data_IF_716448778681
#
_entry.id   IF_716448778681
#
_cell.length_a   1.000
_cell.length_b   1.000
_cell.length_c   1.000
_cell.angle_alpha   90.00
_cell.angle_beta   90.00
_cell.angle_gamma   90.00
#
_symmetry.space_group_name_H-M   'P 1'
#
loop_
_entity.id
_entity.type
_entity.pdbx_description
1 polymer ?
#
# COMPACT_ATOMS: atom_id res chain seq x y z
N UNK A 1 26.27 4.82 -7.37
CA UNK A 1 25.31 6.56 -6.78
C UNK A 1 25.94 7.63 -7.81
N UNK A 2 25.03 8.08 -8.23
CA UNK A 2 25.32 9.16 -9.18
C UNK A 2 26.04 10.54 -8.16
N UNK A 3 27.26 10.85 -8.19
CA UNK A 3 27.82 12.23 -7.79
C UNK A 3 27.37 13.37 -7.90
N UNK A 4 26.36 13.86 -8.41
CA UNK A 4 26.18 14.66 -8.89
C UNK A 4 24.26 15.24 -7.87
N UNK A 5 23.66 13.84 -7.52
CA UNK A 5 22.67 14.10 -6.37
C UNK A 5 23.44 13.97 -5.29
N UNK A 6 24.41 13.46 -4.72
CA UNK A 6 25.22 13.77 -3.15
C UNK A 6 25.10 14.91 -3.53
N UNK A 7 26.54 16.01 -4.21
CA UNK A 7 26.90 17.07 -4.54
C UNK A 7 25.85 17.92 -4.09
N UNK A 8 24.49 18.18 -5.13
CA UNK A 8 23.45 18.40 -4.87
C UNK A 8 22.83 18.94 -3.77
N UNK A 9 22.97 17.73 -2.50
CA UNK A 9 21.96 17.76 -1.51
C UNK A 9 23.16 18.33 -0.85
N UNK A 10 23.52 18.35 -0.66
CA UNK A 10 25.58 19.03 -0.03
C UNK A 10 25.23 20.44 0.28
N UNK A 11 24.95 20.87 -0.82
CA UNK A 11 24.94 22.30 -1.52
C UNK A 11 23.95 22.64 -1.29
N UNK A 12 22.68 22.20 -1.47
CA UNK A 12 21.71 22.92 -0.71
C UNK A 12 21.22 22.72 0.70
N UNK A 13 21.71 21.52 1.06
CA UNK A 13 21.53 21.28 2.60
C UNK A 13 22.44 22.88 3.25
N UNK A 14 23.97 22.70 2.67
CA UNK A 14 24.81 24.18 3.36
C UNK A 14 23.90 25.65 2.78
N UNK A 15 22.73 25.68 2.35
CA UNK A 15 22.30 26.89 1.58
C UNK A 15 20.98 27.06 2.39
N UNK A 16 20.38 25.91 3.10
CA UNK A 16 19.43 25.90 3.95
C UNK A 16 19.92 26.12 5.70
N UNK A 17 21.37 26.12 5.65
CA UNK A 17 21.77 26.69 6.98
C UNK A 17 21.99 28.22 7.16
N UNK A 18 22.12 28.69 6.03
CA UNK A 18 22.48 29.88 5.80
C UNK A 18 21.29 30.99 5.76
N UNK A 19 20.27 30.00 5.03
CA UNK A 19 19.21 30.80 4.71
C UNK A 19 17.39 30.81 5.69
N UNK A 20 18.08 29.74 6.86
CA UNK A 20 16.83 29.41 7.73
C UNK A 20 15.65 28.69 7.32
N UNK A 21 15.38 28.16 7.90
CA UNK A 21 14.20 26.99 7.94
C UNK A 21 12.88 27.18 6.72
N UNK A 22 12.40 29.15 7.37
CA UNK A 22 11.17 29.27 7.60
C UNK A 22 11.23 30.37 6.80
N UNK A 23 11.76 30.68 6.05
CA UNK A 23 12.47 31.38 5.16
C UNK A 23 11.52 31.01 3.78
N UNK A 24 11.71 32.10 3.23
CA UNK A 24 10.47 31.69 1.93
C UNK A 24 11.42 31.04 0.12
N UNK A 25 12.54 31.41 0.63
CA UNK A 25 14.14 30.70 -0.38
C UNK A 25 14.15 29.28 0.91
N UNK A 26 13.95 29.27 1.90
CA UNK A 26 14.32 27.60 2.81
C UNK A 26 13.32 27.14 2.77
N UNK A 27 12.11 27.49 2.27
CA UNK A 27 10.53 26.62 2.42
C UNK A 27 10.75 26.34 0.78
N UNK A 28 11.33 27.09 -0.50
CA UNK A 28 11.05 26.43 -1.94
C UNK A 28 12.74 25.53 -1.99
N UNK A 29 13.41 25.58 -1.28
CA UNK A 29 14.82 24.84 -1.41
C UNK A 29 14.20 23.27 -0.68
N UNK A 30 13.10 23.53 0.31
CA UNK A 30 12.77 21.98 1.07
C UNK A 30 11.83 21.57 -0.09
N UNK A 31 11.24 22.44 -1.07
CA UNK A 31 9.92 21.85 -2.38
C UNK A 31 11.02 21.43 -3.22
N UNK A 32 12.13 21.65 -3.57
CA UNK A 32 13.10 21.38 -4.56
C UNK A 32 13.44 19.83 -4.02
N UNK A 33 14.33 19.75 -3.05
CA UNK A 33 14.56 18.48 -2.42
C UNK A 33 13.55 17.51 -2.14
N UNK A 34 12.14 17.61 -1.86
CA UNK A 34 11.16 16.92 -1.80
C UNK A 34 10.85 16.65 -2.90
N UNK A 35 11.02 17.35 -4.05
CA UNK A 35 10.36 17.08 -5.49
C UNK A 35 11.68 15.97 -6.11
N UNK A 36 12.50 16.17 -5.91
CA UNK A 36 14.07 15.15 -6.24
C UNK A 36 14.07 13.72 -5.81
N UNK A 37 13.38 13.71 -4.30
CA UNK A 37 13.31 12.49 -3.17
C UNK A 37 12.05 12.21 -4.05
N UNK A 38 10.87 12.66 -4.30
CA UNK A 38 9.31 12.45 -4.80
C UNK A 38 10.27 11.66 -6.12
N UNK A 39 11.04 11.98 -7.20
CA UNK A 39 11.31 11.91 -8.24
C UNK A 39 12.05 10.31 -8.62
N UNK A 40 12.96 10.54 -7.42
CA UNK A 40 13.60 9.22 -7.07
C UNK A 40 13.02 8.13 -6.63
N UNK A 41 12.09 8.23 -5.68
CA UNK A 41 11.14 7.22 -5.24
C UNK A 41 10.24 7.03 -6.52
N UNK A 42 9.49 7.64 -7.28
CA UNK A 42 8.53 7.11 -8.43
C UNK A 42 9.57 6.18 -9.11
N UNK A 43 10.35 6.91 -9.52
CA UNK A 43 11.53 6.33 -10.88
C UNK A 43 11.97 4.94 -10.21
N UNK A 44 12.25 4.71 -9.12
CA UNK A 44 12.68 3.21 -8.70
C UNK A 44 11.82 2.41 -8.13
N UNK A 45 10.69 2.93 -7.43
CA UNK A 45 9.48 1.84 -7.59
C UNK A 45 9.15 1.47 -9.15
N UNK A 46 9.09 1.88 -10.48
CA UNK A 46 9.27 1.66 -11.46
C UNK A 46 9.97 0.70 -12.42
N UNK A 47 11.17 1.26 -11.56
CA UNK A 47 12.52 0.30 -12.54
C UNK A 47 12.59 -1.16 -12.02
N UNK A 48 12.31 -1.27 -10.65
CA UNK A 48 11.98 -2.75 -9.46
C UNK A 48 10.64 -3.36 -9.49
N UNK A 49 10.12 -2.55 -8.99
CA UNK A 49 8.89 -3.03 -9.09
C UNK A 49 7.73 -3.20 -9.98
N UNK A 50 6.49 -3.66 -10.42
CA UNK A 50 5.62 -3.76 -11.24
C UNK A 50 4.38 -4.19 -10.10
N UNK A 51 3.44 -3.47 -10.29
CA UNK A 51 1.87 -3.89 -9.85
C UNK A 51 1.22 -4.43 -10.95
N UNK A 52 0.70 -5.70 -10.52
CA UNK A 52 -0.14 -7.02 -11.25
C UNK A 52 -1.38 -7.13 -10.63
N UNK A 53 -2.45 -6.59 -11.47
CA UNK A 53 -3.73 -7.45 -10.89
C UNK A 53 -4.13 -8.77 -10.78
N UNK A 54 -4.17 -9.75 -9.69
CA UNK A 54 -4.25 -11.52 -10.02
C UNK A 54 -5.26 -11.81 -10.94
N UNK A 55 -5.44 -11.59 -11.82
CA UNK A 55 -6.82 -12.46 -13.08
C UNK A 55 -6.05 -13.59 -13.50
N UNK A 56 -5.60 -14.64 -13.29
CA UNK A 56 -5.06 -15.78 -13.65
C UNK A 56 -5.03 -16.33 -12.54
N UNK A 57 -5.43 -17.69 -12.64
CA UNK A 57 -5.61 -18.88 -11.15
C UNK A 57 -3.75 -18.55 -11.12
N UNK A 58 -2.90 -18.68 -11.72
CA UNK A 58 -1.46 -18.88 -10.68
C UNK A 58 -1.34 -17.45 -9.97
N UNK A 59 -1.74 -15.95 -10.51
CA UNK A 59 -1.82 -14.63 -9.49
C UNK A 59 -2.31 -14.97 -8.64
N UNK A 60 -3.35 -15.54 -8.57
CA UNK A 60 -4.33 -15.68 -7.73
C UNK A 60 -3.98 -16.63 -6.27
N UNK A 61 -3.30 -17.66 -6.91
CA UNK A 61 -2.53 -18.69 -6.22
C UNK A 61 -1.78 -17.87 -5.20
N UNK A 62 -0.58 -17.12 -5.87
CA UNK A 62 0.37 -16.77 -5.15
C UNK A 62 -0.14 -15.65 -4.16
N UNK A 63 -1.28 -14.87 -4.21
CA UNK A 63 -1.79 -13.87 -3.06
C UNK A 63 -2.42 -14.85 -2.22
N UNK A 64 -2.81 -15.73 -2.29
CA UNK A 64 -3.00 -16.81 -1.20
C UNK A 64 -2.02 -17.33 -0.66
N UNK A 65 -1.12 -17.71 -1.42
CA UNK A 65 0.15 -18.23 -0.71
C UNK A 65 1.04 -17.14 0.22
N UNK A 66 0.86 -16.14 -0.04
CA UNK A 66 1.64 -15.03 0.34
C UNK A 66 0.78 -14.09 1.79
N UNK A 67 -0.33 -14.07 1.80
CA UNK A 67 -2.01 -14.43 2.91
C UNK A 67 -1.35 -15.13 3.83
N UNK A 68 -1.13 -16.41 3.12
CA UNK A 68 -1.02 -17.44 3.84
C UNK A 68 0.49 -17.57 5.02
N UNK A 69 1.81 -17.02 4.58
CA UNK A 69 2.94 -16.82 4.53
C UNK A 69 2.44 -15.73 5.99
N UNK A 70 1.79 -14.55 5.67
CA UNK A 70 1.80 -13.42 6.47
C UNK A 70 0.81 -13.97 7.81
N UNK A 71 -0.55 -14.15 7.15
CA UNK A 71 -1.44 -14.38 8.39
C UNK A 71 -1.63 -15.60 8.91
N UNK A 72 -1.31 -16.82 8.00
CA UNK A 72 -1.34 -17.89 9.42
C UNK A 72 0.29 -18.26 9.94
N UNK A 73 1.51 -18.23 9.52
CA UNK A 73 2.46 -18.66 10.02
C UNK A 73 3.04 -17.50 10.65
N UNK A 74 3.38 -16.14 9.98
CA UNK A 74 3.96 -15.30 11.03
C UNK A 74 3.02 -14.61 11.94
N UNK A 75 1.40 -14.47 11.58
CA UNK A 75 1.35 -13.27 12.49
C UNK A 75 0.33 -14.33 13.24
N UNK A 76 -0.18 -15.45 13.00
CA UNK A 76 -0.61 -16.62 13.79
C UNK A 76 -2.85 -15.83 14.01
N UNK A 77 -2.94 -15.38 12.83
CA UNK A 77 -4.28 -14.56 13.05
C UNK A 77 -5.41 -15.20 12.51
N UNK A 78 -4.63 -16.30 11.54
CA UNK A 78 -5.45 -17.47 10.84
C UNK A 78 -5.28 -18.85 10.49
N UNK A 79 -5.66 -19.73 10.92
CA UNK A 79 -5.43 -21.19 10.73
C UNK A 79 -4.44 -21.44 9.80
N UNK A 80 -3.36 -22.50 10.31
CA UNK A 80 -2.64 -22.76 9.28
C UNK A 80 -3.36 -24.22 8.38
N UNK A 81 -2.84 -23.75 6.89
CA UNK A 81 -3.51 -24.42 6.25
C UNK A 81 -2.97 -25.27 5.59
N UNK A 82 -2.99 -27.25 5.26
CA UNK A 82 -2.14 -28.14 4.73
C UNK A 82 -1.86 -27.62 3.14
N UNK A 83 -2.82 -26.74 2.80
CA UNK A 83 -2.67 -26.41 1.07
C UNK A 83 -1.43 -25.09 1.31
N UNK A 84 -1.36 -24.33 1.97
CA UNK A 84 -0.40 -23.24 2.16
C UNK A 84 -0.57 -21.98 1.71
N UNK A 85 -2.47 -22.06 1.53
CA UNK A 85 -3.11 -21.40 0.73
C UNK A 85 -4.36 -20.22 1.88
N UNK A 86 -4.14 -18.98 1.53
CA UNK A 86 -5.38 -18.58 2.56
C UNK A 86 -5.96 -17.94 1.53
N UNK A 87 -7.58 -18.41 2.23
CA UNK A 87 -8.81 -18.29 1.65
C UNK A 87 -9.84 -18.58 2.42
N UNK A 88 -10.28 -17.01 1.70
CA UNK A 88 -11.97 -16.82 2.85
C UNK A 88 -13.62 -16.61 1.58
N UNK A 89 -14.37 -16.79 1.88
CA UNK A 89 -15.30 -16.49 0.92
C UNK A 89 -15.75 -14.90 0.55
N UNK A 90 -14.89 -14.13 0.93
CA UNK A 90 -14.78 -12.69 -0.02
C UNK A 90 -13.51 -13.11 -1.25
N UNK A 91 -13.30 -13.84 -1.15
CA UNK A 91 -12.15 -14.11 -2.40
C UNK A 91 -12.96 -14.56 -3.82
N UNK A 92 -14.31 -14.94 -3.85
CA UNK A 92 -15.01 -15.35 -4.71
C UNK A 92 -15.68 -14.06 -5.58
N UNK A 93 -15.40 -12.73 -4.83
CA UNK A 93 -15.89 -11.26 -5.34
C UNK A 93 -15.14 -10.10 -5.23
N UNK A 94 -13.58 -10.83 -5.09
CA UNK A 94 -12.15 -9.78 -5.20
C UNK A 94 -10.82 -9.83 -5.94
N UNK A 95 -10.68 -8.91 -6.24
CA UNK A 95 -9.66 -8.78 -7.02
C UNK A 95 -8.27 -8.71 -6.16
N UNK A 96 -7.28 -9.32 -6.16
CA UNK A 96 -6.08 -8.74 -5.13
C UNK A 96 -5.49 -8.13 -6.22
N UNK A 97 -4.21 -7.41 -6.23
CA UNK A 97 -3.65 -7.12 -6.30
C UNK A 97 -1.98 -7.47 -5.88
N UNK A 98 -0.98 -7.55 -6.19
CA UNK A 98 0.37 -8.09 -6.06
C UNK A 98 1.06 -6.84 -6.42
N UNK A 99 2.62 -6.58 -5.64
CA UNK A 99 3.83 -6.07 -6.35
C UNK A 99 4.76 -7.19 -6.42
N UNK A 100 5.16 -7.22 -8.29
CA UNK A 100 6.17 -8.23 -8.64
C UNK A 100 7.51 -7.61 -8.44
N UNK A 101 8.81 -8.01 -7.94
CA UNK A 101 10.10 -7.07 -8.58
C UNK A 101 10.29 -7.85 -9.65
N UNK A 102 10.81 -6.94 -10.55
CA UNK A 102 11.36 -7.19 -12.05
C UNK A 102 12.42 -8.35 -12.48
N UNK A 103 13.56 -8.09 -11.23
CA UNK A 103 14.81 -8.85 -11.77
C UNK A 103 14.35 -9.99 -11.17
N UNK A 104 14.03 -10.37 -10.22
CA UNK A 104 13.74 -12.04 -9.54
C UNK A 104 12.66 -12.54 -10.03
N UNK A 105 11.37 -12.11 -10.49
CA UNK A 105 10.01 -12.31 -10.75
C UNK A 105 9.38 -12.54 -10.01
N UNK A 106 9.91 -12.93 -8.54
CA UNK A 106 8.77 -13.05 -7.41
C UNK A 106 7.84 -11.93 -6.93
N UNK A 107 7.09 -12.24 -5.99
CA UNK A 107 5.67 -11.14 -5.32
C UNK A 107 6.59 -10.76 -4.03
N UNK A 108 6.50 -9.47 -3.89
CA UNK A 108 7.10 -8.86 -2.36
C UNK A 108 5.59 -8.90 -1.70
N UNK A 109 4.50 -8.95 -1.91
CA UNK A 109 3.48 -8.76 -1.28
C UNK A 109 1.85 -8.67 -2.19
N UNK A 110 0.78 -8.62 -1.45
CA UNK A 110 -0.41 -8.46 -1.81
C UNK A 110 -1.26 -8.04 -0.85
N UNK A 111 -2.21 -6.93 -1.91
CA UNK A 111 -3.56 -6.61 -1.00
C UNK A 111 -4.79 -6.83 -1.84
N UNK A 112 -6.17 -6.51 -1.25
CA UNK A 112 -7.31 -7.14 -1.61
C UNK A 112 -7.96 -5.86 -1.93
N UNK A 113 -8.82 -6.12 -2.87
CA UNK A 113 -10.19 -5.42 -3.07
C UNK A 113 -11.62 -6.10 -3.18
N UNK A 114 -12.34 -6.22 -2.07
CA UNK A 114 -13.34 -6.50 -1.98
C UNK A 114 -14.54 -5.82 -2.82
N UNK A 115 -15.36 -6.11 -3.84
CA UNK A 115 -16.38 -5.73 -4.33
C UNK A 115 -17.30 -6.22 -4.67
N UNK A 116 -18.55 -5.92 -3.58
CA UNK A 116 -19.83 -6.69 -4.03
C UNK A 116 -20.66 -6.21 -5.13
N UNK A 117 -20.82 -7.22 -5.95
CA UNK A 117 -21.90 -7.27 -7.09
C UNK A 117 -22.98 -7.73 -6.86
N UNK A 118 -23.75 -8.59 -5.95
CA UNK A 118 -25.06 -8.80 -5.89
C UNK A 118 -25.27 -8.02 -4.49
N UNK A 119 -26.84 -8.17 -3.83
CA UNK A 119 -26.86 -7.71 -2.90
C UNK A 119 -27.02 -8.08 -1.61
N UNK A 120 -26.66 -9.41 -1.52
CA UNK A 120 -26.64 -10.25 -0.40
C UNK A 120 -25.26 -10.55 -0.34
N UNK A 121 -24.28 -10.21 -1.31
CA UNK A 121 -22.54 -9.74 -0.73
C UNK A 121 -22.20 -8.94 -0.01
N UNK A 122 -21.97 -9.33 1.51
CA UNK A 122 -21.58 -8.19 2.63
C UNK A 122 -19.59 -8.13 1.70
N UNK A 123 -19.50 -6.88 2.59
CA UNK A 123 -18.30 -6.68 2.84
C UNK A 123 -17.69 -7.51 3.81
N UNK A 124 -16.47 -7.48 4.13
CA UNK A 124 -15.60 -7.94 5.70
C UNK A 124 -16.17 -7.59 7.08
N UNK A 125 -15.87 -5.73 6.44
CA UNK A 125 -16.47 -4.73 7.81
C UNK A 125 -17.84 -5.06 8.00
N UNK A 126 -19.09 -5.16 7.46
CA UNK A 126 -20.20 -5.84 7.25
C UNK A 126 -20.44 -7.25 8.13
N UNK A 127 -19.88 -8.02 7.53
CA UNK A 127 -19.78 -9.46 8.35
C UNK A 127 -19.03 -9.23 9.66
N UNK A 128 -18.14 -8.46 9.80
CA UNK A 128 -17.69 -8.99 11.53
C UNK A 128 -17.85 -7.54 12.15
N UNK A 129 -17.71 -6.46 11.69
CA UNK A 129 -17.47 -5.42 12.72
C UNK A 129 -18.58 -3.94 12.06
N UNK A 130 -20.10 -4.44 11.80
CA UNK A 130 -21.02 -3.69 10.78
C UNK A 130 -21.03 -2.17 12.82
N UNK A 131 -21.30 -2.97 13.82
CA UNK A 131 -21.54 -2.83 15.05
C UNK A 131 -20.31 -1.23 15.40
N UNK A 132 -18.74 -1.31 14.58
CA UNK A 132 -17.85 -0.34 15.05
C UNK A 132 -18.07 0.81 13.74
N UNK A 133 -18.89 1.06 13.27
CA UNK A 133 -19.25 1.79 12.35
C UNK A 133 -20.16 2.68 12.27
N UNK A 134 -19.96 4.00 13.27
CA UNK A 134 -21.10 4.61 14.23
C UNK A 134 -21.04 6.02 13.04
N UNK A 135 -20.26 6.24 12.03
CA UNK A 135 -21.04 7.49 10.95
C UNK A 135 -21.79 7.34 10.41
N UNK A 136 -23.06 7.92 10.87
CA UNK A 136 -24.40 8.22 9.94
C UNK A 136 -24.23 8.12 8.83
N UNK A 137 -23.56 9.11 7.93
CA UNK A 137 -23.87 9.37 6.54
C UNK A 137 -22.57 8.15 5.68
N UNK A 138 -21.35 8.06 6.29
CA UNK A 138 -20.32 7.35 5.56
C UNK A 138 -20.67 5.63 6.29
N UNK A 139 -21.79 5.21 6.73
CA UNK A 139 -22.13 3.56 6.74
C UNK A 139 -22.47 2.96 5.22
N UNK A 140 -22.11 1.89 5.15
CA UNK A 140 -21.83 0.94 3.81
C UNK A 140 -23.30 0.98 3.27
N UNK A 141 -24.33 0.42 4.78
CA UNK A 141 -25.43 0.23 4.29
C UNK A 141 -26.38 1.51 3.41
N UNK A 142 -25.60 2.94 3.31
CA UNK A 142 -26.37 4.00 2.68
C UNK A 142 -26.01 4.02 1.25
N UNK A 143 -25.34 2.85 0.51
CA UNK A 143 -24.74 3.16 -0.79
C UNK A 143 -24.86 1.70 -1.25
N UNK A 144 -24.92 1.85 -2.58
CA UNK A 144 -25.22 0.88 -3.60
C UNK A 144 -23.85 -0.16 -3.31
N UNK A 145 -24.12 -1.54 -3.77
CA UNK A 145 -23.41 -2.32 -3.65
C UNK A 145 -22.01 -2.25 -4.41
N UNK A 146 -22.63 -2.22 -5.95
CA UNK A 146 -21.38 -1.34 -6.99
C UNK A 146 -20.73 -0.36 -6.92
N UNK A 147 -21.31 0.86 -5.66
CA UNK A 147 -20.48 1.94 -5.80
C UNK A 147 -19.63 1.81 -4.09
N UNK A 148 -19.59 0.65 -3.65
CA UNK A 148 -19.19 0.29 -2.42
C UNK A 148 -17.44 -1.06 -2.53
N UNK A 149 -16.80 -0.21 -2.28
CA UNK A 149 -15.18 -1.30 -2.12
C UNK A 149 -15.06 -1.60 -0.70
N UNK A 150 -14.16 -3.16 -0.25
CA UNK A 150 -13.44 -3.09 0.89
C UNK A 150 -11.52 -3.29 0.51
N UNK A 151 -10.53 -2.50 1.37
CA UNK A 151 -9.21 -2.89 0.95
C UNK A 151 -9.15 -3.54 2.27
N UNK A 152 -8.84 -4.53 1.80
CA UNK A 152 -8.19 -5.97 3.26
C UNK A 152 -7.06 -6.70 2.67
N UNK A 153 -6.65 -7.29 3.54
CA UNK A 153 -5.35 -8.36 3.34
C UNK A 153 -4.58 -8.21 3.02
N UNK A 154 -4.20 -6.88 3.15
CA UNK A 154 -2.49 -6.13 2.64
C UNK A 154 -1.39 -7.03 3.85
N UNK A 155 -0.58 -7.72 2.64
CA UNK A 155 0.39 -9.15 3.15
C UNK A 155 1.25 -8.35 2.43
N UNK A 156 3.09 -8.03 3.50
CA UNK A 156 3.98 -7.94 2.95
C UNK A 156 4.67 -9.11 3.19
N UNK A 157 5.62 -10.07 3.10
CA UNK A 157 6.55 -11.28 3.68
C UNK A 157 7.94 -10.53 4.91
N UNK A 158 8.40 -11.31 5.15
CA UNK A 158 9.02 -10.44 6.47
C UNK A 158 9.78 -9.90 5.86
N UNK A 159 10.71 -10.61 4.81
CA UNK A 159 11.79 -10.36 4.00
C UNK A 159 11.97 -9.55 3.06
N UNK A 160 10.61 -8.53 2.92
CA UNK A 160 10.57 -7.57 2.22
C UNK A 160 9.84 -6.24 2.93
N UNK A 161 10.08 -5.96 4.18
CA UNK A 161 10.30 -5.39 5.18
C UNK A 161 11.07 -4.57 5.82
N UNK A 162 11.02 -3.19 6.06
CA UNK A 162 12.30 -2.31 6.56
C UNK A 162 13.08 -2.44 7.32
N UNK A 163 12.10 -3.12 8.50
CA UNK A 163 12.89 -3.40 9.98
C UNK A 163 14.19 -4.52 9.40
N UNK A 164 13.98 -5.76 8.35
CA UNK A 164 15.10 -6.47 8.38
C UNK A 164 16.20 -5.43 7.71
N UNK A 165 16.01 -4.77 6.96
CA UNK A 165 16.89 -3.73 6.52
C UNK A 165 17.82 -3.23 7.62
N UNK A 166 17.11 -2.40 8.43
CA UNK A 166 17.86 -1.82 9.50
C UNK A 166 18.51 -2.76 10.00
N UNK A 167 18.32 -3.73 10.38
CA UNK A 167 19.39 -4.79 11.33
C UNK A 167 20.45 -5.93 9.82
N UNK A 168 21.00 -4.68 9.07
CA UNK A 168 21.81 -5.17 7.80
C UNK A 168 22.60 -3.89 7.99
N UNK A 169 22.23 -2.69 8.28
CA UNK A 169 23.55 -1.36 8.39
C UNK A 169 24.18 -1.56 9.52
N UNK A 170 25.13 -3.04 9.39
CA UNK A 170 26.24 -3.16 10.78
C UNK A 170 26.17 -4.37 11.15
N UNK A 171 25.75 -5.59 10.63
CA UNK A 171 25.97 -6.81 11.53
C UNK A 171 26.51 -7.92 10.06
N UNK A 172 27.51 -8.67 10.42
CA UNK A 172 27.91 -9.15 9.96
C UNK A 172 27.16 -10.59 10.41
N UNK A 173 26.01 -11.31 10.42
CA UNK A 173 25.99 -12.36 10.16
C UNK A 173 24.36 -12.31 8.95
N UNK A 174 24.89 -13.22 7.95
CA UNK A 174 23.55 -13.23 6.97
C UNK A 174 22.03 -14.22 6.98
N UNK A 175 21.26 -13.44 6.60
CA UNK A 175 20.41 -14.35 6.07
C UNK A 175 19.27 -13.83 5.16
N UNK A 176 20.23 -13.01 4.46
CA UNK A 176 19.38 -12.35 2.88
C UNK A 176 20.91 -12.44 1.99
N UNK A 177 20.47 -12.91 1.27
CA UNK A 177 21.65 -13.22 -0.05
C UNK A 177 21.96 -11.58 -0.74
N UNK A 178 22.85 -11.53 0.09
CA UNK A 178 23.54 -10.31 -0.75
C UNK A 178 23.56 -10.31 -2.32
N UNK A 179 23.57 -11.56 -2.40
CA UNK A 179 23.55 -12.01 -3.68
C UNK A 179 22.77 -12.07 -4.80
N UNK A 180 21.57 -11.85 -4.60
CA UNK A 180 20.07 -11.51 -4.84
C UNK A 180 19.65 -9.71 -4.74
N UNK A 181 19.95 -8.80 -4.31
CA UNK A 181 19.05 -7.81 -4.47
C UNK A 181 20.26 -6.66 -4.77
N UNK A 182 20.61 -5.55 -4.96
CA UNK A 182 21.18 -4.26 -4.90
C UNK A 182 20.81 -3.32 -3.65
N UNK A 183 21.83 -2.68 -3.23
CA UNK A 183 21.43 -1.10 -2.33
C UNK A 183 20.52 -0.21 -3.14
N UNK A 184 20.14 -0.38 -4.26
CA UNK A 184 18.95 0.40 -4.36
C UNK A 184 17.87 -0.32 -4.71
N UNK A 185 17.58 -1.89 -4.80
CA UNK A 185 16.74 -2.31 -4.92
C UNK A 185 15.95 -2.69 -3.71
N UNK A 186 17.27 -2.92 -2.61
CA UNK A 186 16.52 -2.75 -1.10
C UNK A 186 15.90 -1.23 -0.36
N UNK A 187 16.23 -0.49 -1.08
CA UNK A 187 15.78 0.93 -0.84
C UNK A 187 14.28 1.13 -1.64
N UNK A 188 13.70 0.56 -2.35
CA UNK A 188 12.24 0.36 -2.57
C UNK A 188 11.36 -0.63 -1.58
N UNK A 189 11.63 -1.29 -0.87
CA UNK A 189 11.29 -1.90 0.32
C UNK A 189 10.06 -1.15 0.89
N UNK A 190 10.67 -0.49 1.75
CA UNK A 190 9.81 0.62 2.48
C UNK A 190 8.39 1.10 1.49
N UNK A 191 8.35 1.05 0.57
CA UNK A 191 7.44 1.72 -0.57
C UNK A 191 6.54 0.06 -0.90
N UNK A 192 6.73 -0.85 -0.73
CA UNK A 192 5.50 -2.00 -1.09
C UNK A 192 4.27 -1.98 -0.62
N UNK A 193 4.39 -1.75 0.91
CA UNK A 193 2.94 -1.04 1.05
C UNK A 193 2.20 -0.45 0.44
N UNK A 194 3.05 0.76 -0.09
CA UNK A 194 2.53 1.77 -0.31
C UNK A 194 2.03 1.73 -2.14
N UNK A 195 2.51 1.21 -2.59
CA UNK A 195 2.51 0.59 -4.37
C UNK A 195 0.93 -0.18 -3.99
N UNK A 196 1.34 -1.11 -2.92
CA UNK A 196 -0.07 -1.65 -3.13
C UNK A 196 -1.40 -1.09 -2.44
N UNK A 197 -1.07 -0.61 -1.61
CA UNK A 197 -2.52 0.68 -1.54
C UNK A 197 -2.60 1.47 -2.89
N UNK A 198 -1.54 1.86 -3.53
CA UNK A 198 -2.10 2.50 -4.98
C UNK A 198 -2.06 1.73 -5.98
N UNK A 199 -1.89 0.48 -5.58
CA UNK A 199 -2.77 -1.05 -7.18
C UNK A 199 -4.10 -0.83 -6.69
N UNK A 200 -4.27 -1.15 -5.61
CA UNK A 200 -5.64 -1.03 -4.86
C UNK A 200 -6.69 -0.18 -5.01
N UNK A 201 -5.77 1.45 -4.94
CA UNK A 201 -6.23 2.52 -5.02
C UNK A 201 -7.31 2.94 -6.88
N UNK A 202 -6.00 2.40 -7.67
CA UNK A 202 -5.88 2.07 -9.06
C UNK A 202 -6.71 1.65 -9.55
N UNK A 203 -7.13 0.10 -9.07
CA UNK A 203 -7.96 -0.51 -9.13
C UNK A 203 -9.69 -0.04 -8.87
N UNK A 204 -9.80 0.79 -7.69
CA UNK A 204 -10.69 1.43 -7.30
C UNK A 204 -11.26 2.38 -8.18
N UNK A 205 -10.53 2.88 -9.31
CA UNK A 205 -10.76 4.44 -9.77
C UNK A 205 -10.92 3.54 -11.43
N UNK A 206 -10.68 2.90 -11.74
CA UNK A 206 -10.36 1.73 -12.73
C UNK A 206 -11.70 1.76 -13.05
N UNK A 207 -12.81 0.75 -11.67
CA UNK A 207 -13.70 0.66 -11.94
C UNK A 207 -14.79 1.53 -11.65
N UNK A 208 -14.32 2.78 -11.27
CA UNK A 208 -15.38 3.90 -10.92
C UNK A 208 -16.13 3.48 -10.09
N UNK A 209 -15.22 2.92 -8.26
CA UNK A 209 -16.25 2.76 -7.22
C UNK A 209 -15.88 4.24 -6.48
N UNK A 210 -16.93 4.52 -5.89
CA UNK A 210 -17.15 5.54 -4.98
C UNK A 210 -16.64 5.65 -3.21
N UNK A 211 -16.92 4.58 -3.05
CA UNK A 211 -17.37 4.41 -1.60
C UNK A 211 -16.11 3.07 -1.36
N UNK A 212 -14.83 3.67 -0.19
CA UNK A 212 -13.90 2.50 -0.40
C UNK A 212 -13.54 2.34 1.42
N UNK A 213 -13.96 1.37 1.65
CA UNK A 213 -13.76 1.16 3.59
C UNK A 213 -12.72 0.26 3.41
N UNK A 214 -12.05 0.60 4.70
CA UNK A 214 -10.49 -0.52 5.16
C UNK A 214 -10.53 -0.48 7.07
N UNK A 215 -10.43 -1.86 7.47
CA UNK A 215 -10.11 -1.87 8.85
C UNK A 215 -8.76 -2.12 8.82
N UNK A 216 -8.38 -1.37 9.74
CA UNK A 216 -6.90 -1.43 10.03
C UNK A 216 -6.36 -0.56 11.24
N UNK A 217 -4.98 -0.80 11.49
CA UNK A 217 -4.18 -0.11 12.50
C UNK A 217 -4.49 1.38 12.90
N UNK A 218 -4.26 1.81 13.76
CA UNK A 218 -4.22 3.69 13.41
C UNK A 218 -3.11 3.54 13.64
N UNK A 219 -2.20 3.37 13.77
CA UNK A 219 -0.73 3.70 13.84
C UNK A 219 -0.60 3.70 11.93
N UNK A 220 -1.18 2.49 11.69
CA UNK A 220 -0.77 2.61 9.79
C UNK A 220 -1.68 3.63 9.17
N UNK A 221 -2.96 3.64 9.35
CA UNK A 221 -3.78 5.17 8.91
C UNK A 221 -2.69 6.34 8.87
N UNK A 222 -2.55 6.40 10.17
CA UNK A 222 -1.40 7.87 10.61
C UNK A 222 -0.23 7.75 9.43
N UNK A 223 0.40 6.84 9.48
CA UNK A 223 2.18 6.43 8.75
C UNK A 223 1.72 6.96 7.07
N UNK A 224 0.16 6.80 6.87
CA UNK A 224 -0.28 6.58 5.20
C UNK A 224 -0.30 8.65 5.54
N UNK A 225 -0.30 9.35 6.07
CA UNK A 225 -0.63 10.35 6.37
C UNK A 225 0.68 11.32 5.90
N UNK A 226 1.74 10.29 5.78
CA UNK A 226 3.13 10.85 5.50
C UNK A 226 2.80 10.62 3.26
N UNK A 227 2.25 9.90 3.21
CA UNK A 227 2.32 9.96 1.28
C UNK A 227 1.24 11.00 1.22
N UNK A 228 0.37 11.31 1.78
CA UNK A 228 -0.75 12.28 1.67
C UNK A 228 -1.87 11.62 1.43
N UNK A 229 -1.93 10.63 1.75
CA UNK A 229 -3.21 9.41 2.05
C UNK A 229 -3.78 9.59 3.44
N UNK A 230 -4.73 10.71 3.41
CA UNK A 230 -6.06 10.89 4.64
C UNK A 230 -7.20 9.86 4.62
N UNK A 231 -7.39 8.98 5.92
CA UNK A 231 -8.27 7.94 5.67
C UNK A 231 -8.99 9.01 6.90
N UNK A 232 -10.51 9.01 6.62
CA UNK A 232 -11.91 9.18 7.11
C UNK A 232 -11.88 7.88 8.46
N UNK A 233 -11.82 8.43 9.66
CA UNK A 233 -12.05 7.09 10.55
C UNK A 233 -13.78 7.62 11.00
N UNK A 234 -14.24 6.10 10.77
CA UNK A 234 -15.98 6.34 10.91
C UNK A 234 -16.34 5.35 11.95
N UNK A 235 -15.22 4.89 13.30
CA UNK A 235 -15.86 4.25 13.80
C UNK A 235 -15.16 4.25 15.01
N UNK A 236 -15.08 4.11 16.53
CA UNK A 236 -14.01 4.12 17.39
C UNK A 236 -13.55 2.76 17.22
N UNK A 237 -12.17 2.69 17.99
CA UNK A 237 -11.22 1.41 17.91
C UNK A 237 -11.46 0.43 18.65
N UNK A 238 -11.70 -0.78 17.92
CA UNK A 238 -11.80 -1.86 18.83
C UNK A 238 -10.85 -2.76 18.37
N UNK A 239 -10.90 -3.96 19.80
CA UNK A 239 -10.30 -5.57 19.55
C UNK A 239 -10.52 -6.00 18.44
N UNK A 240 -9.74 -6.44 17.51
CA UNK A 240 -10.42 -7.13 16.27
C UNK A 240 -9.15 -7.90 15.30
N UNK A 241 -8.39 -8.92 15.74
CA UNK A 241 -6.82 -9.21 15.61
C UNK A 241 -5.90 -8.32 16.56
N UNK A 242 -6.31 -7.99 17.15
CA UNK A 242 -5.63 -6.22 17.68
C UNK A 242 -6.46 -5.00 17.81
N UNK A 243 -5.96 -3.73 17.84
CA UNK A 243 -6.27 -2.77 17.97
C UNK A 243 -6.62 -2.21 16.44
N UNK A 244 -7.61 -2.35 16.02
CA UNK A 244 -8.22 -1.68 14.51
C UNK A 244 -9.18 -0.69 14.40
N UNK A 245 -9.10 0.45 13.57
CA UNK A 245 -10.50 1.13 13.27
C UNK A 245 -11.27 1.01 12.01
N UNK A 246 -12.12 1.35 11.79
CA UNK A 246 -12.87 1.64 10.00
C UNK A 246 -12.42 2.39 9.67
N UNK A 247 -12.09 2.71 8.51
CA UNK A 247 -12.20 3.75 8.31
C UNK A 247 -13.01 4.04 6.65
N UNK A 248 -12.36 5.26 5.98
CA UNK A 248 -13.08 5.22 4.91
C UNK A 248 -12.20 6.21 4.06
N UNK A 249 -12.66 5.91 2.93
CA UNK A 249 -11.50 6.98 1.66
C UNK A 249 -12.13 6.83 0.08
N UNK A 250 -12.44 8.09 -0.55
CA UNK A 250 -12.19 7.71 -1.84
C UNK A 250 -11.54 9.23 -2.74
N UNK A 251 -11.48 8.55 -4.07
CA UNK A 251 -10.65 9.22 -5.07
C UNK A 251 -10.45 10.33 -4.80
N UNK A 252 -11.72 11.30 -4.45
CA UNK A 252 -11.45 12.79 -4.45
C UNK A 252 -10.73 13.35 -2.90
N UNK A 253 -10.60 12.34 -2.13
CA UNK A 253 -10.16 12.73 -0.40
C UNK A 253 -8.69 11.78 -0.60
N UNK A 254 -8.28 10.87 -1.20
CA UNK A 254 -7.02 10.71 -1.76
C UNK A 254 -6.47 11.58 -2.54
N UNK A 255 -6.65 12.37 -3.46
CA UNK A 255 -6.12 13.32 -4.42
C UNK A 255 -5.87 14.48 -3.63
N UNK A 256 -7.19 14.77 -2.69
CA UNK A 256 -7.03 16.21 -1.94
C UNK A 256 -5.73 16.76 -1.54
N UNK A 257 -5.07 15.74 -0.55
CA UNK A 257 -3.77 15.48 -0.29
C UNK A 257 -2.63 14.83 -0.39
N UNK A 258 -2.73 14.50 -1.51
CA UNK A 258 -1.37 13.34 -2.33
C UNK A 258 -0.29 14.08 -2.45
N UNK A 259 0.67 14.42 -2.05
CA UNK A 259 1.73 14.94 -2.60
C UNK A 259 2.37 14.59 -3.62
N UNK A 260 2.62 15.47 -4.82
CA UNK A 260 3.45 15.66 -5.86
C UNK A 260 4.33 14.44 -6.46
N UNK A 261 5.15 14.07 -5.56
CA UNK A 261 5.61 12.84 -5.77
C UNK A 261 4.63 11.18 -5.91
N UNK A 262 4.07 11.03 -5.00
CA UNK A 262 2.84 10.12 -5.11
C UNK A 262 1.92 9.93 -6.02
N UNK A 263 1.67 11.44 -6.59
CA UNK A 263 0.87 11.57 -7.73
C UNK A 263 1.71 10.72 -8.70
N UNK A 264 2.70 11.37 -8.78
CA UNK A 264 3.50 10.69 -10.47
C UNK A 264 3.46 8.92 -9.70
N UNK A 265 3.81 8.43 -8.81
CA UNK A 265 4.02 6.95 -9.11
C UNK A 265 2.34 6.20 -8.92
N UNK A 266 1.37 6.84 -8.41
CA UNK A 266 0.31 6.53 -8.42
C UNK A 266 -0.13 6.97 -9.90
N UNK A 267 -0.28 7.61 -10.86
CA UNK A 267 -0.34 7.32 -11.95
C UNK A 267 0.13 6.63 -12.85
N UNK A 268 2.07 6.42 -12.74
CA UNK A 268 2.26 5.21 -13.06
C UNK A 268 1.67 3.85 -12.82
N UNK A 269 1.05 3.50 -11.69
CA UNK A 269 0.68 2.25 -11.44
C UNK A 269 -1.14 2.29 -12.24
N UNK A 270 -1.94 3.47 -12.36
CA UNK A 270 -2.57 3.92 -12.72
C UNK A 270 -2.67 3.15 -14.24
N UNK A 271 -1.57 3.54 -15.31
CA UNK A 271 -1.58 3.03 -15.96
C UNK A 271 -0.95 1.77 -16.69
N UNK A 272 -0.73 1.38 -15.36
CA UNK A 272 -0.50 -0.22 -15.84
C UNK A 272 -1.70 -1.26 -15.34
N UNK A 273 -2.67 -0.95 -14.36
CA UNK A 273 -4.10 -1.29 -14.30
C UNK A 273 -4.67 -1.01 -15.07
N UNK A 274 -4.43 0.33 -16.05
CA UNK A 274 -5.47 0.30 -16.96
C UNK A 274 -5.21 -1.00 -18.39
N UNK A 275 -4.36 -1.82 -18.17
CA UNK A 275 -4.02 -2.92 -18.94
C UNK A 275 -5.01 -3.78 -19.07
N UNK A 276 -5.66 -4.30 -17.64
CA UNK A 276 -6.29 -5.49 -17.37
C UNK A 276 -7.81 -4.87 -17.77
N UNK A 277 -9.14 -5.68 -18.19
CA UNK A 277 -10.38 -5.35 -18.02
C UNK A 277 -10.85 -5.18 -16.66
N UNK A 278 -12.27 -4.06 -17.06
CA UNK A 278 -13.04 -4.07 -15.53
C UNK A 278 -13.36 -5.14 -15.07
N UNK A 279 -13.66 -4.70 -13.77
CA UNK A 279 -14.51 -5.91 -13.00
C UNK A 279 -16.04 -5.84 -13.04
#
# INVERSE_FOLDING_TARGET
>A
MDQSLVANKTIIGRVKSIVGRDSKLGKALGGLEKLQEAKFISKHFSEFLEPVVAQSENTRTESFNIRHKVYCEELEFEPLKNNCLETDEFDKFSSPCLIRHKGSGHYAGTVRLVRPQIENQLLPIEKYCINSITHETLNPRNFARKDICEISRLAVPLEFRKRQMDRFSGAATGVINEHTYSENELRCFPFIAIGLYFSAAALVMHNNIKHTYVMMEPRLARSMRFVGIQFEQVGPVIDYHGRRAPYYINPSLLYANLRPSFKIMLKNIQHQVEKYPRD
#
